data_IF_708717249498
#
_entry.id   IF_708717249498
#
_cell.length_a   1.000
_cell.length_b   1.000
_cell.length_c   1.000
_cell.angle_alpha   90.00
_cell.angle_beta   90.00
_cell.angle_gamma   90.00
#
_symmetry.space_group_name_H-M   'P 1'
#
loop_
_entity.id
_entity.type
_entity.pdbx_description
1 polymer ?
#
# COMPACT_ATOMS: atom_id res chain seq x y z
N UNK A 1 13.58 6.02 -7.83
CA UNK A 1 12.87 4.98 -6.91
C UNK A 1 12.11 6.10 -5.89
N UNK A 2 11.49 5.90 -4.63
CA UNK A 2 10.73 6.41 -3.45
C UNK A 2 10.69 5.38 -2.63
N UNK A 3 10.31 5.67 -1.44
CA UNK A 3 10.75 4.67 -0.28
C UNK A 3 10.09 5.73 1.51
N UNK A 4 9.46 4.77 1.88
CA UNK A 4 9.27 5.31 3.33
C UNK A 4 7.83 6.40 3.25
N UNK A 5 7.12 5.85 4.61
CA UNK A 5 5.73 6.94 4.74
C UNK A 5 5.01 6.91 3.91
N UNK A 6 5.37 6.10 2.83
CA UNK A 6 4.06 6.23 1.45
C UNK A 6 2.76 5.50 2.41
N UNK A 7 1.80 6.41 1.47
CA UNK A 7 -0.02 6.41 2.09
C UNK A 7 -0.95 6.35 0.78
N UNK A 8 -1.86 5.49 0.79
CA UNK A 8 -2.64 5.73 -0.73
C UNK A 8 -2.19 7.58 -0.92
N UNK A 9 -2.69 8.26 0.03
CA UNK A 9 -3.12 9.78 -0.46
C UNK A 9 -2.08 10.51 -1.15
N UNK A 10 -0.77 9.51 -0.59
CA UNK A 10 0.44 10.07 -1.38
C UNK A 10 1.26 9.32 -2.27
N UNK A 11 0.83 8.34 -2.71
CA UNK A 11 1.39 7.34 -3.69
C UNK A 11 1.53 8.09 -5.04
N UNK A 12 -0.27 9.05 -5.28
CA UNK A 12 -0.38 9.22 -6.80
C UNK A 12 1.18 10.71 -7.14
N UNK A 13 0.92 11.36 -6.09
CA UNK A 13 1.88 12.49 -5.84
C UNK A 13 3.44 12.34 -6.23
N UNK A 14 3.57 11.05 -5.20
CA UNK A 14 5.29 10.49 -5.72
C UNK A 14 5.24 9.85 -6.90
N UNK A 15 4.07 9.81 -7.41
CA UNK A 15 4.98 8.59 -8.87
C UNK A 15 4.64 9.91 -9.88
N UNK A 16 3.98 10.94 -9.79
CA UNK A 16 3.67 12.49 -10.60
C UNK A 16 5.71 12.65 -10.85
N UNK A 17 6.28 12.67 -9.71
CA UNK A 17 7.33 13.09 -10.19
C UNK A 17 8.29 12.49 -10.73
N UNK A 18 8.00 11.01 -11.65
CA UNK A 18 8.72 10.60 -12.60
C UNK A 18 9.72 8.96 -12.12
N UNK A 19 9.40 8.91 -10.66
CA UNK A 19 9.81 7.55 -10.64
C UNK A 19 9.24 6.37 -10.98
N UNK A 20 10.48 5.51 -11.14
CA UNK A 20 10.15 4.23 -11.83
C UNK A 20 9.99 3.11 -10.89
N UNK A 21 9.75 3.23 -9.40
CA UNK A 21 9.48 2.47 -8.45
C UNK A 21 9.54 3.11 -7.01
N UNK A 22 8.17 2.60 -6.56
CA UNK A 22 7.43 3.24 -5.28
C UNK A 22 7.70 1.69 -4.08
N UNK A 23 8.72 1.60 -3.44
CA UNK A 23 8.67 0.61 -2.33
C UNK A 23 7.84 1.44 -1.16
N UNK A 24 6.92 -0.42 -0.71
CA UNK A 24 5.96 0.31 0.37
C UNK A 24 5.96 -0.83 1.15
N UNK A 25 6.97 -0.58 2.53
CA UNK A 25 6.99 -1.83 3.61
C UNK A 25 5.84 -1.71 4.43
N UNK A 26 4.64 -1.50 4.65
CA UNK A 26 3.63 -1.75 5.19
C UNK A 26 2.73 -2.62 5.15
N UNK A 27 2.82 -3.02 3.33
CA UNK A 27 1.75 -3.63 3.12
C UNK A 27 2.32 -5.09 3.50
N UNK A 28 3.16 -5.40 4.10
CA UNK A 28 3.63 -6.68 4.48
C UNK A 28 3.83 -7.02 5.96
N UNK A 29 3.79 -6.32 6.39
CA UNK A 29 4.64 -6.44 7.90
C UNK A 29 3.49 -5.58 8.82
N UNK A 30 2.43 -4.75 8.34
CA UNK A 30 1.47 -4.10 9.06
C UNK A 30 -0.01 -3.60 8.41
N UNK A 31 -0.03 -4.49 6.98
CA UNK A 31 -1.56 -4.12 6.09
C UNK A 31 -2.39 -4.38 6.90
N UNK A 32 -3.64 -3.54 7.17
CA UNK A 32 -4.71 -4.17 7.80
C UNK A 32 -5.46 -5.30 7.68
N UNK A 33 -6.06 -6.11 8.55
CA UNK A 33 -6.85 -7.56 7.96
C UNK A 33 -8.03 -7.34 7.44
N UNK A 34 -8.40 -7.68 6.28
CA UNK A 34 -9.66 -8.59 5.67
C UNK A 34 -10.39 -9.46 6.53
N UNK A 35 -11.93 -8.68 6.89
CA UNK A 35 -12.51 -9.35 7.68
C UNK A 35 -13.17 -9.91 6.68
N UNK A 36 -13.33 -12.01 6.93
CA UNK A 36 -14.12 -12.57 5.96
C UNK A 36 -14.86 -13.79 6.64
N UNK A 37 -16.03 -13.61 6.47
CA UNK A 37 -16.57 -14.87 7.14
C UNK A 37 -17.55 -15.83 5.64
N UNK A 38 -18.13 -16.95 5.89
CA UNK A 38 -18.03 -18.13 5.23
C UNK A 38 -19.50 -18.66 5.54
N UNK A 39 -21.00 -18.19 5.23
CA UNK A 39 -22.27 -19.00 5.99
C UNK A 39 -22.29 -20.00 4.93
N UNK A 40 -22.06 -21.25 5.05
CA UNK A 40 -22.50 -22.81 4.45
C UNK A 40 -23.66 -23.14 5.11
N UNK A 41 -24.86 -23.53 3.98
CA UNK A 41 -25.92 -24.26 4.63
C UNK A 41 -25.99 -25.91 4.79
#
# INVERSE_FOLDING_TARGET
>A
EASGGVTPETAVAIAQQGVNLIAIGWLTHSAPILDIGLDAV
#
